data_IF_351164960257
#
_entry.id   IF_351164960257
#
_cell.length_a   1.000
_cell.length_b   1.000
_cell.length_c   1.000
_cell.angle_alpha   90.00
_cell.angle_beta   90.00
_cell.angle_gamma   90.00
#
_symmetry.space_group_name_H-M   'P 1'
#
loop_
_entity.id
_entity.type
_entity.pdbx_description
1 polymer ?
#
# COMPACT_ATOMS: atom_id res chain seq x y z
N UNK A 1 -8.24 -11.60 -2.20
CA UNK A 1 -9.09 -10.32 -3.41
C UNK A 1 -7.87 -9.50 -2.99
N UNK A 2 -7.19 -9.40 -3.95
CA UNK A 2 -6.54 -8.01 -3.82
C UNK A 2 -6.70 -6.99 -4.90
N UNK A 3 -6.42 -5.76 -4.49
CA UNK A 3 -7.02 -4.54 -4.78
C UNK A 3 -5.83 -3.88 -5.54
N UNK A 4 -5.70 -3.03 -6.59
CA UNK A 4 -4.66 -1.95 -6.85
C UNK A 4 -5.01 -1.18 -7.03
N UNK A 5 -3.75 -0.17 -6.60
CA UNK A 5 -3.91 1.67 -6.64
C UNK A 5 -3.42 1.98 -7.55
N UNK A 6 -4.66 2.56 -8.63
CA UNK A 6 -4.55 3.67 -9.48
C UNK A 6 -4.02 5.14 -8.92
N UNK A 7 -3.09 5.88 -9.05
CA UNK A 7 -2.58 7.34 -8.87
C UNK A 7 -3.08 8.00 -9.79
N UNK A 8 -3.43 9.76 -9.65
CA UNK A 8 -3.74 10.11 -10.53
C UNK A 8 -3.12 11.32 -9.84
N UNK A 9 -1.94 11.60 -10.10
CA UNK A 9 -1.20 12.39 -9.90
C UNK A 9 -1.38 13.96 -9.84
N UNK A 10 -2.01 14.82 -11.30
CA UNK A 10 -2.63 15.63 -11.28
C UNK A 10 -3.86 15.84 -10.69
N UNK A 11 -4.56 15.07 -10.07
CA UNK A 11 -5.54 15.43 -9.79
C UNK A 11 -5.44 15.20 -7.86
N UNK A 12 -4.45 14.98 -7.75
CA UNK A 12 -4.14 14.61 -6.30
C UNK A 12 -5.16 13.70 -5.34
N UNK A 13 -5.31 12.44 -6.20
CA UNK A 13 -6.27 10.84 -5.80
C UNK A 13 -5.12 10.00 -5.87
N UNK A 14 -5.97 9.22 -4.63
CA UNK A 14 -5.02 7.32 -5.07
C UNK A 14 -6.95 7.02 -5.11
N UNK A 15 -6.98 6.31 -6.45
CA UNK A 15 -8.38 5.26 -6.15
C UNK A 15 -8.11 3.96 -6.10
N UNK A 16 -9.10 2.90 -5.46
CA UNK A 16 -8.80 1.59 -5.71
C UNK A 16 -9.37 1.10 -7.02
N UNK A 17 -8.88 0.39 -7.40
CA UNK A 17 -9.22 -0.16 -8.82
C UNK A 17 -9.14 -1.69 -8.42
N UNK A 18 -9.64 -2.56 -9.09
CA UNK A 18 -10.18 -3.97 -9.17
C UNK A 18 -8.85 -4.73 -9.90
N UNK A 19 -7.82 -5.59 -9.06
CA UNK A 19 -6.87 -6.09 -9.99
C UNK A 19 -7.43 -7.59 -10.16
N UNK A 20 -7.90 -7.16 -11.71
CA UNK A 20 -8.34 -8.52 -12.27
C UNK A 20 -7.73 -9.34 -12.10
N UNK A 21 -6.28 -9.46 -12.64
CA UNK A 21 -5.56 -10.97 -12.53
C UNK A 21 -5.90 -11.36 -10.96
N UNK A 22 -5.58 -11.49 -10.16
CA UNK A 22 -5.58 -11.27 -8.44
C UNK A 22 -6.72 -11.86 -8.31
N UNK A 23 -8.36 -11.55 -9.08
CA UNK A 23 -9.46 -11.80 -8.74
C UNK A 23 -9.50 -13.07 -9.27
N UNK A 24 -9.44 -13.22 -11.07
CA UNK A 24 -9.16 -14.02 -11.50
C UNK A 24 -8.71 -15.19 -11.14
N UNK A 25 -7.59 -15.41 -10.43
CA UNK A 25 -6.79 -15.82 -9.19
C UNK A 25 -7.29 -16.77 -8.17
N UNK A 26 -8.46 -15.75 -7.82
CA UNK A 26 -8.82 -16.29 -6.23
C UNK A 26 -10.47 -16.84 -6.92
N UNK A 27 -10.72 -16.91 -8.19
CA UNK A 27 -12.23 -17.23 -8.32
C UNK A 27 -13.52 -16.76 -7.73
N UNK A 28 -13.00 -14.67 -8.09
CA UNK A 28 -13.83 -13.97 -7.47
C UNK A 28 -13.90 -13.25 -8.87
N UNK A 29 -15.76 -13.14 -8.33
CA UNK A 29 -16.53 -11.97 -9.93
C UNK A 29 -16.19 -10.67 -9.71
N UNK A 30 -15.26 -10.34 -10.93
CA UNK A 30 -15.33 -8.78 -11.17
C UNK A 30 -15.92 -7.82 -11.33
N UNK A 31 -17.25 -8.64 -11.48
CA UNK A 31 -18.58 -7.19 -11.39
C UNK A 31 -18.76 -7.13 -10.10
N UNK A 32 -18.38 -8.00 -8.77
CA UNK A 32 -18.97 -8.05 -7.58
C UNK A 32 -17.69 -7.34 -6.76
N UNK A 33 -16.42 -7.35 -7.68
CA UNK A 33 -15.85 -6.80 -6.56
C UNK A 33 -15.26 -5.37 -6.96
N UNK A 34 -16.04 -4.82 -8.23
CA UNK A 34 -16.24 -3.34 -8.98
C UNK A 34 -17.51 -2.99 -8.01
N UNK A 35 -18.64 -3.93 -7.78
CA UNK A 35 -19.70 -3.53 -7.07
C UNK A 35 -19.57 -2.86 -5.70
N UNK A 36 -18.87 -3.96 -5.09
CA UNK A 36 -18.39 -3.47 -3.60
C UNK A 36 -17.17 -2.38 -3.63
N UNK A 37 -16.71 -1.82 -4.47
CA UNK A 37 -15.79 -0.18 -4.46
C UNK A 37 -17.00 0.48 -4.09
N UNK A 38 -18.11 0.40 -5.82
CA UNK A 38 -18.73 1.53 -5.59
C UNK A 38 -19.99 1.72 -4.33
N UNK A 39 -20.51 0.56 -3.85
CA UNK A 39 -21.26 0.36 -2.32
C UNK A 39 -20.29 0.99 -1.49
N UNK A 40 -19.76 -0.07 -0.85
CA UNK A 40 -19.09 0.38 -0.18
C UNK A 40 -17.67 2.60 -0.07
N UNK A 41 -18.48 2.58 -1.11
CA UNK A 41 -17.62 4.47 -1.64
C UNK A 41 -16.51 4.27 -1.38
N UNK A 42 -15.48 3.14 -1.74
CA UNK A 42 -14.39 2.93 -1.11
C UNK A 42 -13.09 4.30 -2.09
N UNK A 43 -14.07 4.73 -2.67
CA UNK A 43 -13.41 6.20 -3.87
C UNK A 43 -13.89 7.52 -3.71
N UNK A 44 -14.80 7.56 -2.72
CA UNK A 44 -15.21 9.02 -1.91
C UNK A 44 -13.66 9.78 -2.13
N UNK A 45 -14.53 11.08 -2.46
CA UNK A 45 -12.75 12.11 -2.51
C UNK A 45 -12.08 12.29 -1.39
N UNK A 46 -12.82 12.53 -0.07
CA UNK A 46 -12.01 12.10 0.73
C UNK A 46 -10.66 11.14 1.54
N UNK A 47 -11.58 10.10 1.19
CA UNK A 47 -10.37 8.94 1.37
C UNK A 47 -9.43 8.67 0.14
N UNK A 48 -10.27 8.93 -1.59
CA UNK A 48 -8.86 9.06 -2.24
C UNK A 48 -7.91 10.00 -1.87
N UNK A 49 -8.47 11.51 -1.42
CA UNK A 49 -7.09 12.44 -0.77
C UNK A 49 -6.80 11.97 0.35
N UNK A 50 -7.17 11.27 1.04
CA UNK A 50 -6.37 10.68 2.41
C UNK A 50 -5.15 9.63 1.80
N UNK A 51 -5.48 8.74 1.21
CA UNK A 51 -4.75 8.00 0.57
C UNK A 51 -3.78 8.50 -0.22
N UNK A 52 -4.05 9.13 -1.14
CA UNK A 52 -3.09 10.11 -1.99
C UNK A 52 -2.05 10.54 -0.82
N UNK A 53 -2.21 11.28 0.12
CA UNK A 53 -1.29 12.10 1.24
C UNK A 53 -0.45 11.08 1.76
N UNK A 54 -0.79 10.14 2.04
CA UNK A 54 -0.14 8.69 2.58
C UNK A 54 1.17 8.21 1.56
N UNK A 55 0.53 7.96 0.32
CA UNK A 55 1.22 7.91 -0.86
C UNK A 55 2.71 8.92 -0.97
N UNK A 56 2.29 10.29 -1.37
CA UNK A 56 3.04 11.03 -1.29
C UNK A 56 4.47 10.94 -0.17
N UNK A 57 3.66 11.33 1.12
CA UNK A 57 5.00 10.95 2.27
C UNK A 57 5.65 9.67 2.27
N UNK A 58 5.25 8.62 1.89
CA UNK A 58 5.41 7.53 1.65
C UNK A 58 6.68 7.08 -0.30
N UNK A 59 6.20 8.09 -0.51
CA UNK A 59 7.43 7.86 -1.91
C UNK A 59 8.67 8.95 -1.74
N UNK A 60 8.20 10.28 -1.06
CA UNK A 60 9.15 10.89 -0.49
C UNK A 60 10.32 10.61 0.35
N UNK A 61 9.99 9.45 1.63
CA UNK A 61 10.79 8.75 2.18
C UNK A 61 11.53 7.65 1.21
N UNK A 62 10.66 7.24 0.77
CA UNK A 62 11.90 6.25 -0.34
C UNK A 62 12.77 6.83 -1.13
N UNK A 63 12.49 7.98 -1.61
CA UNK A 63 12.73 8.87 -2.12
C UNK A 63 14.57 9.50 -1.58
N UNK A 64 14.43 9.84 -0.42
CA UNK A 64 15.35 10.24 0.58
C UNK A 64 16.51 9.25 1.00
N UNK A 65 15.80 8.06 1.17
CA UNK A 65 16.55 7.01 1.07
C UNK A 65 17.44 6.23 0.13
N UNK A 66 17.21 6.73 -0.88
CA UNK A 66 17.91 6.38 -2.44
C UNK A 66 18.52 6.86 -2.96
N UNK A 67 18.20 8.49 -1.92
CA UNK A 67 19.51 9.28 -2.70
C UNK A 67 20.96 9.73 -0.99
N UNK A 68 20.64 8.31 -0.09
CA UNK A 68 21.46 7.97 0.65
C UNK A 68 23.32 7.76 0.48
N UNK A 69 23.33 8.10 -1.26
CA UNK A 69 24.95 7.98 -1.48
C UNK A 69 25.75 6.94 -1.86
N UNK A 70 24.67 5.40 -0.99
CA UNK A 70 25.15 3.89 -1.73
C UNK A 70 23.93 3.00 -1.94
N UNK A 71 23.54 2.12 -2.44
CA UNK A 71 22.21 1.42 -2.80
C UNK A 71 22.39 0.35 -1.26
N UNK A 72 23.53 -0.27 -0.57
CA UNK A 72 22.58 -0.97 0.52
C UNK A 72 22.42 -0.56 1.58
N UNK A 73 22.94 0.99 1.85
CA UNK A 73 21.90 1.91 2.94
C UNK A 73 20.73 2.46 2.62
N UNK A 74 20.52 2.79 1.19
CA UNK A 74 18.92 2.45 0.62
C UNK A 74 18.38 1.24 0.96
N UNK A 75 18.76 0.48 0.63
CA UNK A 75 18.02 -0.78 0.88
C UNK A 75 17.67 -1.22 2.37
N UNK A 76 18.74 -0.67 2.99
CA UNK A 76 18.62 -0.98 4.80
C UNK A 76 17.19 -0.08 5.16
N UNK A 77 17.58 1.19 4.74
CA UNK A 77 16.07 2.49 4.84
C UNK A 77 15.21 1.79 4.49
N UNK A 78 14.78 1.31 3.51
CA UNK A 78 13.69 0.88 3.21
C UNK A 78 12.86 -0.04 3.82
N UNK A 79 14.26 -1.22 3.99
CA UNK A 79 13.83 -2.37 5.32
C UNK A 79 13.19 -1.99 6.30
N UNK A 80 14.26 -0.69 6.94
CA UNK A 80 14.01 0.01 8.11
C UNK A 80 12.08 0.58 8.01
N UNK A 81 12.26 1.25 7.31
CA UNK A 81 10.87 2.04 6.78
C UNK A 81 9.67 0.84 6.60
N UNK A 82 9.64 -0.16 6.21
CA UNK A 82 8.40 -1.38 6.12
C UNK A 82 8.72 -1.52 7.43
N UNK A 83 9.05 -1.94 8.34
CA UNK A 83 9.01 -2.33 10.03
C UNK A 83 8.22 -0.84 10.41
N UNK A 84 8.64 -0.04 10.22
CA UNK A 84 8.62 1.42 10.88
C UNK A 84 6.51 1.27 10.22
N UNK A 85 6.56 0.99 8.90
CA UNK A 85 5.12 1.34 8.73
C UNK A 85 4.47 0.23 9.31
N UNK A 86 4.48 -0.99 8.83
CA UNK A 86 3.94 -2.02 9.00
C UNK A 86 3.58 -2.81 10.32
N UNK A 87 4.57 -2.62 11.17
CA UNK A 87 4.22 -2.62 12.22
C UNK A 87 3.56 -2.53 13.31
N UNK A 88 2.61 -3.29 13.87
CA UNK A 88 1.36 -2.61 15.14
C UNK A 88 2.06 -1.69 15.89
N UNK A 89 1.45 -0.62 16.43
CA UNK A 89 2.18 -0.18 17.18
C UNK A 89 1.91 -0.79 18.66
N UNK A 90 1.58 0.09 19.82
CA UNK A 90 1.96 -0.43 21.23
C UNK A 90 0.78 -0.70 21.66
N UNK A 91 -0.46 -0.44 20.41
CA UNK A 91 -1.97 -0.82 21.40
C UNK A 91 -2.69 -2.06 20.27
N UNK A 92 -1.57 -2.48 19.28
CA UNK A 92 -1.72 -3.77 18.85
C UNK A 92 -2.37 -2.79 17.23
N UNK A 93 -2.24 -1.54 16.93
CA UNK A 93 -2.87 -1.20 15.91
C UNK A 93 -2.60 -0.55 14.76
N UNK A 94 -2.37 -1.58 13.16
CA UNK A 94 -1.90 -0.86 12.20
C UNK A 94 -2.11 0.85 11.84
N UNK A 95 -1.12 1.10 10.66
CA UNK A 95 -0.93 2.34 9.90
C UNK A 95 -2.62 2.10 8.75
N UNK A 96 -3.20 3.18 8.70
CA UNK A 96 -4.22 3.28 7.47
C UNK A 96 -3.54 2.99 6.56
N UNK A 97 -4.63 2.23 6.06
CA UNK A 97 -4.01 2.38 4.39
C UNK A 97 -3.06 1.23 4.27
N UNK A 98 -2.70 0.12 5.13
CA UNK A 98 -2.00 -1.12 5.35
C UNK A 98 -1.52 -1.76 3.59
N UNK A 99 -2.81 -1.65 3.22
CA UNK A 99 -2.16 -2.40 1.83
C UNK A 99 -2.00 -1.56 0.78
N UNK A 100 -2.05 -0.43 0.99
CA UNK A 100 -1.33 0.83 -0.06
C UNK A 100 0.04 0.74 0.53
N UNK A 101 0.24 0.81 1.69
CA UNK A 101 1.61 1.06 2.51
C UNK A 101 2.80 -0.26 2.07
N UNK A 102 1.92 -1.77 1.77
CA UNK A 102 2.43 -3.09 1.64
C UNK A 102 2.97 -3.01 -0.05
N UNK A 103 1.74 -2.64 -0.92
CA UNK A 103 2.40 -2.48 -2.33
C UNK A 103 3.23 -1.81 -2.18
N UNK A 104 3.22 -0.53 -1.73
CA UNK A 104 3.89 0.31 -2.56
C UNK A 104 5.51 0.61 -2.04
N UNK A 105 5.51 -0.18 -1.10
CA UNK A 105 7.05 -0.90 -0.08
C UNK A 105 7.60 -2.55 -1.43
N UNK A 106 6.47 -2.88 -2.08
CA UNK A 106 6.65 -4.12 -2.64
C UNK A 106 7.58 -5.06 -1.71
N UNK A 107 8.54 -5.40 -2.12
CA UNK A 107 9.68 -6.73 -1.84
C UNK A 107 9.96 -6.50 -0.21
N UNK A 108 10.27 -5.38 0.11
CA UNK A 108 10.58 -5.46 1.65
C UNK A 108 9.50 -5.62 2.76
N UNK A 109 8.07 -5.25 2.20
CA UNK A 109 7.31 -5.19 3.05
C UNK A 109 6.73 -6.82 2.84
N UNK A 110 7.17 -7.64 2.15
CA UNK A 110 6.57 -8.99 2.06
C UNK A 110 7.50 -9.79 2.46
N UNK A 111 8.86 -9.57 2.70
CA UNK A 111 10.00 -9.84 3.49
C UNK A 111 9.89 -9.77 4.93
N UNK A 112 9.25 -8.59 5.32
CA UNK A 112 9.32 -8.10 6.86
C UNK A 112 7.98 -8.97 7.00
N UNK A 113 6.74 -8.22 6.26
CA UNK A 113 5.43 -9.70 6.83
C UNK A 113 5.73 -10.74 7.13
N UNK A 114 6.71 -11.78 6.47
CA UNK A 114 6.86 -13.50 6.29
C UNK A 114 7.70 -13.32 7.62
N UNK A 115 8.78 -12.61 7.71
CA UNK A 115 9.85 -12.74 8.77
C UNK A 115 9.10 -12.38 10.40
N UNK A 116 7.78 -11.40 10.46
CA UNK A 116 7.33 -11.61 11.36
C UNK A 116 6.07 -12.45 11.81
N UNK A 117 5.78 -13.33 10.89
CA UNK A 117 4.58 -14.22 11.20
C UNK A 117 3.29 -13.78 10.92
N UNK A 118 3.43 -12.73 9.59
CA UNK A 118 2.03 -12.40 9.18
C UNK A 118 1.34 -13.28 8.23
N UNK A 119 0.30 -13.61 8.77
CA UNK A 119 -0.45 -14.86 7.96
C UNK A 119 -1.78 -14.08 6.92
N UNK A 120 -1.59 -13.09 6.85
CA UNK A 120 -2.67 -11.94 6.31
C UNK A 120 -2.61 -11.82 4.79
#
# INVERSE_FOLDING_TARGET
MQFRYRFREQERRASIEVDEAGCNEAGIDLGLAERTIAELNLNCRRLAEARFAVYLELEEQKQRLRETGNLEAGRAGIRRLAAQCLDPDSQGRRLAFFTLIRERLGRAAEEHLEATGYSG
#
